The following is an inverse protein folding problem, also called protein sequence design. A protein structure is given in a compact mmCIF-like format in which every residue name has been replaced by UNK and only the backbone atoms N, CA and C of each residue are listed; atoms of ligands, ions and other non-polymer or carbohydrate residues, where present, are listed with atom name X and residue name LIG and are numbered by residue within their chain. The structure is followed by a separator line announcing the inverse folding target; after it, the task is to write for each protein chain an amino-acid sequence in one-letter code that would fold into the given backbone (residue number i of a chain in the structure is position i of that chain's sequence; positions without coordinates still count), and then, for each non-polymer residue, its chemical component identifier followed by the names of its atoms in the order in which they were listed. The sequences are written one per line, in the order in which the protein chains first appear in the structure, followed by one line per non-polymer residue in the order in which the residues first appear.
data_IF_397791168653
#
_entry.id   IF_397791168653
#
_cell.length_a   1.000
_cell.length_b   1.000
_cell.length_c   1.000
_cell.angle_alpha   90.00
_cell.angle_beta   90.00
_cell.angle_gamma   90.00
#
_symmetry.space_group_name_H-M   'P 1'
#
loop_
_entity.id
_entity.type
_entity.pdbx_description
1 polymer ?
#
# COMPACT_ATOMS: atom_id res chain seq x y z
N UNK A 1 24.22 -35.14 -2.64
CA UNK A 1 23.20 -34.40 -3.67
C UNK A 1 22.12 -34.20 -2.87
N UNK A 2 22.26 -32.52 -2.83
CA UNK A 2 21.05 -32.06 -1.89
C UNK A 2 19.92 -31.80 -2.86
N UNK A 3 19.08 -32.60 -1.93
CA UNK A 3 17.13 -32.14 -2.33
C UNK A 3 17.10 -31.03 -2.12
N UNK A 4 16.36 -30.33 -3.36
CA UNK A 4 15.66 -29.30 -3.37
C UNK A 4 14.73 -29.39 -2.48
N UNK A 5 14.08 -28.48 -1.42
CA UNK A 5 13.03 -28.42 -1.08
C UNK A 5 11.90 -27.93 -2.02
N UNK A 6 11.00 -28.69 -2.39
CA UNK A 6 9.69 -27.63 -3.30
C UNK A 6 9.33 -26.99 -1.85
N UNK A 7 9.38 -25.59 -2.28
CA UNK A 7 8.38 -24.80 -1.75
C UNK A 7 6.77 -25.55 -1.04
N UNK A 8 6.18 -24.36 0.02
CA UNK A 8 5.64 -25.18 0.36
C UNK A 8 4.15 -24.48 -0.80
N UNK A 9 3.00 -25.35 -0.86
CA UNK A 9 2.12 -24.83 -2.40
C UNK A 9 1.75 -23.39 -1.35
N UNK A 10 2.06 -22.60 -2.19
CA UNK A 10 1.58 -21.32 -2.13
C UNK A 10 0.48 -21.26 -1.60
N UNK A 11 -0.50 -20.29 -0.15
CA UNK A 11 -2.21 -20.06 -0.16
C UNK A 11 -2.37 -18.96 -0.94
N UNK A 12 -2.93 -19.11 -1.77
CA UNK A 12 -3.30 -17.92 -2.92
C UNK A 12 -4.75 -17.87 -2.77
N UNK A 13 -5.47 -18.54 -1.80
CA UNK A 13 -6.67 -18.52 -1.91
C UNK A 13 -7.67 -18.59 -0.72
N UNK A 14 -8.33 -18.02 -0.24
CA UNK A 14 -9.24 -17.79 1.10
C UNK A 14 -10.68 -17.62 1.04
N UNK A 15 -11.19 -18.72 1.71
CA UNK A 15 -12.27 -18.72 1.33
C UNK A 15 -13.07 -17.89 1.83
N UNK A 16 -14.21 -17.04 1.64
CA UNK A 16 -14.85 -15.63 1.79
C UNK A 16 -16.16 -16.41 2.50
N UNK A 17 -16.21 -16.66 3.49
CA UNK A 17 -17.51 -16.97 4.17
C UNK A 17 -18.72 -15.95 4.78
N UNK A 18 -18.12 -14.87 4.80
CA UNK A 18 -19.81 -13.71 4.89
C UNK A 18 -19.06 -12.50 5.14
N UNK A 19 -19.93 -11.71 5.95
CA UNK A 19 -19.69 -10.33 6.01
C UNK A 19 -20.19 -10.18 7.46
N UNK A 20 -19.45 -9.79 7.99
CA UNK A 20 -19.78 -9.16 9.76
C UNK A 20 -19.95 -7.29 9.55
N UNK A 21 -20.39 -6.65 10.63
CA UNK A 21 -20.37 -5.59 10.98
C UNK A 21 -20.25 -5.44 12.30
N UNK A 22 -19.69 -4.48 13.46
CA UNK A 22 -19.49 -4.50 14.47
C UNK A 22 -21.06 -4.32 14.77
N UNK A 23 -21.04 -5.23 15.87
CA UNK A 23 -22.33 -5.90 16.76
C UNK A 23 -23.94 -6.42 16.59
N UNK A 24 -23.17 -6.67 15.01
CA UNK A 24 -24.28 -7.43 14.25
C UNK A 24 -23.74 -8.63 13.82
N UNK A 25 -24.85 -9.57 13.67
CA UNK A 25 -24.56 -11.16 13.27
C UNK A 25 -23.66 -11.15 12.05
N UNK A 26 -22.89 -12.49 11.81
CA UNK A 26 -22.81 -12.66 10.90
C UNK A 26 -23.38 -13.07 9.56
N UNK A 27 -23.43 -12.01 8.65
CA UNK A 27 -23.91 -12.47 7.60
C UNK A 27 -23.11 -13.48 6.75
N UNK A 28 -23.88 -14.65 6.39
CA UNK A 28 -23.18 -15.64 5.40
C UNK A 28 -23.41 -15.40 3.94
N UNK A 29 -22.01 -15.75 3.08
CA UNK A 29 -22.35 -15.74 1.91
C UNK A 29 -23.17 -16.92 1.03
N UNK A 30 -23.67 -16.41 0.07
CA UNK A 30 -24.28 -17.78 -0.33
C UNK A 30 -23.57 -18.68 -1.24
N UNK A 31 -22.48 -18.15 -1.88
CA UNK A 31 -22.15 -19.07 -2.59
C UNK A 31 -20.34 -18.88 -2.41
N UNK A 32 -20.02 -20.08 -2.58
CA UNK A 32 -18.42 -20.30 -2.66
C UNK A 32 -17.62 -19.51 -2.89
N UNK A 33 -17.49 -18.07 -2.91
CA UNK A 33 -16.38 -17.48 -2.84
C UNK A 33 -15.34 -17.53 -2.00
N UNK A 34 -14.03 -16.87 -2.66
CA UNK A 34 -12.79 -16.85 -2.05
C UNK A 34 -11.81 -16.17 -2.73
N UNK A 35 -10.99 -15.30 -1.65
CA UNK A 35 -10.28 -14.02 -1.92
C UNK A 35 -8.99 -14.53 -2.72
N UNK A 36 -8.67 -14.18 -3.28
CA UNK A 36 -7.19 -14.16 -4.47
C UNK A 36 -6.38 -12.92 -4.44
N UNK A 37 -5.49 -13.32 -4.05
CA UNK A 37 -4.26 -12.11 -3.97
C UNK A 37 -4.37 -11.23 -5.05
N UNK A 38 -4.62 -12.19 -6.28
CA UNK A 38 -4.55 -11.48 -7.45
C UNK A 38 -5.83 -10.41 -7.62
N UNK A 39 -6.87 -10.66 -7.05
CA UNK A 39 -8.09 -9.65 -6.67
C UNK A 39 -7.30 -8.09 -6.19
N UNK A 40 -6.03 -8.29 -5.70
CA UNK A 40 -5.28 -7.12 -5.16
C UNK A 40 -4.42 -6.43 -5.61
N UNK A 41 -4.23 -7.16 -6.87
CA UNK A 41 -2.70 -6.54 -7.50
C UNK A 41 -2.96 -5.68 -8.71
N UNK A 42 -2.43 -4.74 -9.02
CA UNK A 42 -2.77 -3.87 -10.08
C UNK A 42 -2.75 -4.53 -11.28
N UNK A 43 -2.89 -4.10 -12.46
CA UNK A 43 -2.62 -4.45 -14.18
C UNK A 43 -0.93 -4.38 -14.39
N UNK A 44 -0.14 -3.82 -13.73
CA UNK A 44 1.34 -3.66 -13.87
C UNK A 44 1.89 -4.67 -13.20
N UNK A 45 3.06 -4.64 -13.02
CA UNK A 45 3.97 -4.81 -11.76
C UNK A 45 3.75 -4.43 -10.51
N UNK A 46 3.48 -5.27 -9.77
CA UNK A 46 3.37 -5.29 -8.02
C UNK A 46 4.27 -5.56 -7.24
N UNK A 47 4.86 -4.96 -6.29
CA UNK A 47 5.49 -5.54 -5.59
C UNK A 47 5.11 -4.87 -3.79
N UNK A 48 5.91 -5.43 -3.20
CA UNK A 48 5.80 -5.48 -1.61
C UNK A 48 6.30 -4.68 -0.80
N UNK A 49 6.69 -3.52 0.42
CA UNK A 49 7.47 -2.94 1.15
C UNK A 49 7.04 -2.98 2.39
N UNK A 50 7.70 -2.90 3.65
CA UNK A 50 7.67 -3.41 4.58
C UNK A 50 7.51 -1.39 5.06
N UNK A 51 6.66 -1.49 5.73
CA UNK A 51 6.69 0.19 6.89
C UNK A 51 7.35 0.47 7.86
N UNK A 52 8.11 1.14 7.54
CA UNK A 52 8.50 1.71 8.98
C UNK A 52 7.97 3.53 9.32
N UNK A 53 8.01 3.45 10.75
CA UNK A 53 7.79 4.76 11.32
C UNK A 53 5.76 5.03 11.11
N UNK A 54 5.53 6.26 11.48
CA UNK A 54 4.62 6.70 11.72
C UNK A 54 3.45 7.76 10.67
N UNK A 55 4.24 8.12 9.55
CA UNK A 55 4.15 9.16 9.16
C UNK A 55 2.87 9.00 8.32
N UNK A 56 2.29 7.80 8.15
CA UNK A 56 0.86 7.49 7.47
C UNK A 56 -0.22 7.23 8.47
N UNK A 57 -0.02 7.02 9.73
CA UNK A 57 -0.93 6.33 11.00
C UNK A 57 -2.63 6.94 10.79
N UNK A 58 -2.48 8.61 10.36
CA UNK A 58 -4.18 8.64 10.21
C UNK A 58 -4.31 7.94 9.33
N UNK A 59 -3.90 7.71 8.73
CA UNK A 59 -4.35 6.86 7.27
C UNK A 59 -4.44 5.40 7.55
N UNK A 60 -4.03 5.08 8.62
CA UNK A 60 -4.47 3.42 9.70
C UNK A 60 -3.40 2.86 8.66
N UNK A 61 -2.20 3.41 8.32
CA UNK A 61 -0.69 2.84 7.79
C UNK A 61 0.22 2.84 8.91
N UNK A 62 0.62 0.98 9.67
CA UNK A 62 1.09 1.35 10.93
C UNK A 62 2.64 0.58 10.41
N UNK A 63 3.81 1.23 11.52
CA UNK A 63 5.12 0.77 11.78
C UNK A 63 5.33 -1.13 11.50
N UNK A 64 5.61 -1.77 10.93
CA UNK A 64 5.64 -3.04 10.32
C UNK A 64 4.15 -3.61 9.46
N UNK A 65 3.80 -2.61 8.95
CA UNK A 65 2.73 -3.17 8.16
C UNK A 65 3.25 -3.35 6.86
N UNK A 66 3.24 -4.31 5.79
CA UNK A 66 3.15 -4.97 4.63
C UNK A 66 2.46 -3.93 3.34
N UNK A 67 2.83 -2.84 2.46
CA UNK A 67 1.97 -2.78 1.89
C UNK A 67 2.31 -3.48 0.38
N UNK A 68 1.58 -3.10 -0.94
CA UNK A 68 1.17 -3.93 -1.66
C UNK A 68 1.09 -2.70 -2.86
N UNK A 69 2.35 -2.85 -3.65
CA UNK A 69 2.67 -0.91 -4.31
C UNK A 69 2.03 -1.78 -5.98
N UNK A 70 1.68 -0.90 -6.45
CA UNK A 70 1.83 -1.09 -8.52
C UNK A 70 3.10 0.18 -9.18
N UNK A 71 3.89 -0.41 -9.09
CA UNK A 71 4.79 0.18 -10.20
C UNK A 71 4.02 1.14 -11.07
N UNK A 72 4.23 2.57 -10.66
CA UNK A 72 3.58 3.60 -11.68
C UNK A 72 4.91 4.90 -11.54
N UNK A 73 4.89 5.21 -12.80
CA UNK A 73 5.72 6.64 -12.77
C UNK A 73 4.73 8.18 -12.26
N UNK A 74 3.40 8.11 -12.45
CA UNK A 74 2.52 8.96 -12.31
C UNK A 74 1.48 9.00 -11.31
N UNK A 75 1.07 9.82 -10.84
CA UNK A 75 0.21 9.34 -9.94
C UNK A 75 -0.82 10.62 -9.95
N UNK A 76 -1.55 10.31 -9.29
CA UNK A 76 -3.33 11.29 -9.38
C UNK A 76 -2.85 11.94 -7.38
N UNK A 77 -3.89 13.19 -7.56
CA UNK A 77 -4.07 14.01 -6.45
C UNK A 77 -5.10 12.89 -5.61
N UNK A 78 -4.29 12.86 -4.24
CA UNK A 78 -4.58 11.69 -3.60
C UNK A 78 -4.67 10.53 -3.48
N UNK A 79 -3.45 10.45 -4.18
CA UNK A 79 -3.22 8.55 -4.17
C UNK A 79 -1.68 8.38 -2.76
N UNK A 80 -1.55 7.37 -2.43
CA UNK A 80 -0.83 7.36 -1.44
C UNK A 80 0.27 6.36 -2.18
N UNK A 81 1.26 7.24 -2.50
CA UNK A 81 2.34 6.77 -3.33
C UNK A 81 3.91 6.26 -2.72
N UNK A 82 4.53 5.43 -3.37
CA UNK A 82 6.25 5.50 -2.55
C UNK A 82 6.93 6.68 -3.52
N UNK A 83 7.57 8.03 -2.99
CA UNK A 83 8.46 8.89 -4.04
C UNK A 83 9.61 8.65 -3.49
N UNK A 84 10.60 8.86 -4.51
CA UNK A 84 11.77 9.45 -4.05
C UNK A 84 11.98 11.24 -4.24
N UNK A 85 12.53 11.69 -3.63
CA UNK A 85 13.16 13.38 -3.51
C UNK A 85 14.30 13.20 -2.84
N UNK A 86 14.45 13.90 -4.57
CA UNK A 86 15.97 14.82 -4.95
C UNK A 86 16.92 13.66 -4.58
N UNK A 87 16.87 12.17 -5.00
CA UNK A 87 17.80 11.47 -5.41
C UNK A 87 18.15 10.54 -3.66
N UNK A 88 17.28 10.88 -2.34
CA UNK A 88 17.44 10.61 -1.59
C UNK A 88 16.15 9.44 -1.15
N UNK A 89 15.92 9.15 0.12
CA UNK A 89 15.32 8.11 0.69
C UNK A 89 13.96 7.84 0.07
N UNK A 90 13.40 6.77 0.00
CA UNK A 90 11.85 6.65 -1.05
C UNK A 90 11.21 6.91 0.76
N UNK A 91 9.86 7.51 0.67
CA UNK A 91 9.08 8.01 1.25
C UNK A 91 7.56 7.68 0.98
N UNK A 92 6.93 7.18 1.99
CA UNK A 92 5.15 6.55 1.89
C UNK A 92 4.74 7.69 2.13
N UNK A 93 4.14 8.72 1.33
CA UNK A 93 3.08 9.22 1.37
C UNK A 93 1.65 10.06 0.29
N UNK A 94 0.97 10.92 0.97
CA UNK A 94 -0.20 10.97 0.03
C UNK A 94 0.44 12.43 -0.97
N UNK A 95 0.19 12.24 -2.19
CA UNK A 95 0.09 12.98 -3.68
C UNK A 95 -0.47 13.78 -3.50
N UNK A 96 -0.20 15.34 -3.58
CA UNK A 96 -0.94 16.20 -4.42
C UNK A 96 0.13 17.23 -5.38
N UNK A 97 -0.64 17.72 -6.04
CA UNK A 97 0.39 18.47 -7.08
C UNK A 97 -0.46 20.03 -6.54
N UNK A 98 0.25 21.03 -6.48
CA UNK A 98 0.30 22.50 -6.22
C UNK A 98 0.33 23.53 -7.78
N UNK A 99 0.02 24.48 -7.14
CA UNK A 99 0.63 25.61 -8.26
C UNK A 99 2.65 25.57 -8.50
N UNK A 100 2.81 25.74 -9.77
CA UNK A 100 4.23 26.53 -10.00
C UNK A 100 5.07 25.04 -9.95
N UNK A 101 4.19 24.28 -10.32
CA UNK A 101 5.17 22.90 -10.68
C UNK A 101 5.55 22.29 -9.81
N UNK A 102 5.07 22.64 -8.38
CA UNK A 102 5.20 21.83 -6.93
C UNK A 102 4.27 20.37 -6.65
N UNK A 103 5.38 19.80 -5.83
CA UNK A 103 4.23 18.97 -5.56
C UNK A 103 4.55 18.71 -3.74
N UNK A 104 3.01 18.55 -3.39
CA UNK A 104 2.87 18.33 -1.91
C UNK A 104 3.02 16.62 -1.51
N UNK A 105 4.68 16.53 -0.57
CA UNK A 105 3.69 15.25 -0.42
C UNK A 105 3.53 15.18 1.19
N UNK A 106 2.11 14.65 1.33
CA UNK A 106 1.60 14.68 2.27
C UNK A 106 1.63 13.89 3.69
N UNK A 107 2.36 13.59 4.89
CA UNK A 107 2.09 12.80 5.75
C UNK A 107 0.48 12.85 6.29
N UNK A 108 -0.22 11.34 6.86
CA UNK A 108 -1.03 11.24 7.69
C UNK A 108 -0.73 11.43 9.00
N UNK A 109 -0.29 12.42 9.68
CA UNK A 109 0.45 12.34 10.99
C UNK A 109 0.26 13.68 11.29
N UNK A 110 -0.48 14.53 12.17
CA UNK A 110 -0.93 15.53 12.46
C UNK A 110 0.33 16.22 13.01
N UNK A 111 1.25 15.87 13.73
CA UNK A 111 2.80 16.00 14.08
C UNK A 111 4.17 15.85 12.70
N UNK A 112 4.12 15.83 11.47
CA UNK A 112 4.71 15.38 10.58
C UNK A 112 4.28 16.72 9.50
N UNK A 113 4.90 17.68 9.53
CA UNK A 113 5.11 18.17 8.46
C UNK A 113 4.54 17.96 6.76
N UNK A 114 4.41 18.48 5.95
CA UNK A 114 4.24 18.46 4.84
C UNK A 114 5.17 18.28 3.91
N UNK A 115 5.80 17.63 3.11
CA UNK A 115 7.34 17.73 2.14
C UNK A 115 6.84 19.31 0.62
N UNK A 116 6.99 19.98 0.63
CA UNK A 116 6.46 20.80 -0.93
C UNK A 116 7.80 20.69 -1.12
N UNK A 117 7.96 20.39 -2.59
CA UNK A 117 9.42 19.94 -3.90
C UNK A 117 8.88 20.60 -5.23
N UNK A 118 9.61 20.84 -5.76
CA UNK A 118 9.59 20.81 -7.17
C UNK A 118 9.13 19.50 -7.82
N UNK A 119 8.15 19.80 -8.80
CA UNK A 119 7.61 18.23 -9.26
C UNK A 119 9.32 17.32 -10.07
N UNK A 120 10.05 18.27 -10.71
CA UNK A 120 10.74 17.75 -11.31
C UNK A 120 12.21 16.82 -10.35
N UNK A 121 11.99 16.84 -9.08
CA UNK A 121 12.54 16.27 -7.66
C UNK A 121 11.91 15.31 -7.30
N UNK A 122 10.67 14.66 -7.70
CA UNK A 122 10.48 13.86 -7.05
C UNK A 122 10.11 12.73 -8.19
N UNK A 123 10.09 11.33 -8.14
CA UNK A 123 10.16 9.99 -8.75
C UNK A 123 9.11 9.40 -8.31
N UNK A 124 8.20 9.26 -8.86
CA UNK A 124 6.97 7.89 -8.28
C UNK A 124 7.31 7.01 -8.84
N UNK A 125 7.50 5.99 -7.82
CA UNK A 125 7.88 4.91 -7.81
C UNK A 125 6.96 3.35 -7.73
N UNK A 126 5.59 4.14 -6.99
CA UNK A 126 4.96 3.27 -6.68
C UNK A 126 3.72 3.58 -6.08
N UNK A 127 2.37 3.10 -6.62
CA UNK A 127 0.90 3.54 -6.08
C UNK A 127 0.17 2.47 -5.12
N UNK A 128 -0.09 2.58 -3.90
CA UNK A 128 -0.67 1.93 -3.15
C UNK A 128 -1.93 1.23 -3.27
N UNK A 129 -1.87 0.06 -3.88
CA UNK A 129 -3.05 -0.76 -3.54
C UNK A 129 -3.82 -1.34 -2.59
N UNK A 130 -3.10 -1.44 -1.55
CA UNK A 130 -3.57 -2.65 -0.48
C UNK A 130 -1.99 -2.53 0.54
N UNK A 131 -2.69 -3.03 2.08
CA UNK A 131 -2.57 -2.79 3.03
C UNK A 131 -2.56 -3.93 3.97
N UNK A 132 -1.27 -4.88 4.70
CA UNK A 132 -1.51 -6.48 5.01
C UNK A 132 -1.27 -6.31 6.39
N UNK A 133 -1.46 -6.83 7.19
CA UNK A 133 -1.04 -6.58 8.61
C UNK A 133 -1.44 -7.94 9.08
N UNK A 134 -0.44 -7.94 9.82
CA UNK A 134 -0.42 -9.76 10.71
C UNK A 134 -0.31 -9.48 11.99
N UNK A 135 -1.29 -10.26 12.75
CA UNK A 135 -1.45 -10.20 14.00
C UNK A 135 -0.95 -11.24 14.30
N UNK A 136 -0.31 -11.32 15.71
CA UNK A 136 0.62 -12.26 16.48
C UNK A 136 -0.30 -12.66 17.86
#
# INVERSE_FOLDING_TARGET
MQELRRPKAAVTEIPLLGRIAAGAPLEAVEQNEVLHFADFAGHGDTYALEVRGNSMIDDHICDGDMILLERVAQARDGDIVVALVAGSEATLKRFYREAGDMVRLQPANATIKPILVPARDVQIQGRLLAVLRKYK
#
